data_IF_382257567903
#
_entry.id   IF_382257567903
#
_cell.length_a   1.000
_cell.length_b   1.000
_cell.length_c   1.000
_cell.angle_alpha   90.00
_cell.angle_beta   90.00
_cell.angle_gamma   90.00
#
_symmetry.space_group_name_H-M   'P 1'
#
loop_
_entity.id
_entity.type
_entity.pdbx_description
1 polymer ?
#
# COMPACT_ATOMS: atom_id res chain seq x y z
N UNK A 1 31.32 -7.12 7.02
CA UNK A 1 29.88 -6.99 5.78
C UNK A 1 29.38 -6.29 6.39
N UNK A 2 29.48 -4.88 4.87
CA UNK A 2 29.13 -4.15 5.02
C UNK A 2 27.70 -4.04 5.01
N UNK A 3 26.62 -3.61 5.58
CA UNK A 3 25.20 -3.73 5.86
C UNK A 3 25.24 -2.09 5.03
N UNK A 4 24.99 -2.30 3.89
CA UNK A 4 24.28 -1.15 3.03
C UNK A 4 23.06 -1.11 3.75
N UNK A 5 23.12 0.58 3.70
CA UNK A 5 21.51 0.90 4.06
C UNK A 5 20.46 0.29 3.47
N UNK A 6 19.43 -0.21 4.19
CA UNK A 6 18.49 -1.02 3.60
C UNK A 6 17.35 -0.15 2.73
N UNK A 7 17.88 1.52 3.44
CA UNK A 7 17.15 2.22 1.96
C UNK A 7 17.78 2.87 1.57
N UNK A 8 17.30 3.98 0.47
CA UNK A 8 17.88 4.00 -0.80
C UNK A 8 16.94 5.69 -1.38
N UNK A 9 17.95 6.32 -2.21
CA UNK A 9 17.11 7.05 -2.87
C UNK A 9 16.94 6.62 -4.30
N UNK A 10 15.85 7.13 -4.56
CA UNK A 10 15.13 6.78 -6.16
C UNK A 10 16.44 6.56 -6.75
N UNK A 11 17.53 7.47 -7.04
CA UNK A 11 19.02 7.11 -7.99
C UNK A 11 19.92 5.37 -7.51
N UNK A 12 20.00 5.72 -6.55
CA UNK A 12 20.61 4.45 -5.34
C UNK A 12 19.51 2.98 -5.91
N UNK A 13 18.46 3.40 -6.08
CA UNK A 13 17.24 2.22 -6.56
C UNK A 13 17.63 1.94 -7.41
N UNK A 14 17.66 2.69 -8.56
CA UNK A 14 18.10 2.68 -10.09
C UNK A 14 19.25 1.70 -10.45
N UNK A 15 20.17 2.38 -9.75
CA UNK A 15 21.41 1.46 -9.68
C UNK A 15 21.69 0.29 -9.30
N UNK A 16 20.77 -0.53 -8.76
CA UNK A 16 20.54 -1.81 -7.93
C UNK A 16 19.89 -2.31 -9.05
N UNK A 17 18.84 -1.71 -9.85
CA UNK A 17 18.20 -2.58 -11.05
C UNK A 17 18.91 -2.54 -12.20
N UNK A 18 19.22 -1.39 -12.68
CA UNK A 18 20.12 -1.80 -13.72
C UNK A 18 21.47 -2.86 -13.84
N UNK A 19 22.44 -2.42 -12.44
CA UNK A 19 23.22 -3.56 -11.82
C UNK A 19 22.24 -5.20 -12.52
N UNK A 20 21.39 -5.19 -11.66
CA UNK A 20 20.50 -6.67 -11.83
C UNK A 20 20.40 -7.06 -13.45
N UNK A 21 19.59 -5.91 -13.97
CA UNK A 21 19.12 -5.42 -15.86
C UNK A 21 20.47 -5.95 -16.77
N UNK A 22 21.40 -5.59 -16.46
CA UNK A 22 22.50 -5.67 -16.73
C UNK A 22 23.19 -7.42 -16.24
N UNK A 23 23.30 -7.82 -15.57
CA UNK A 23 23.42 -8.98 -14.79
C UNK A 23 22.70 -10.27 -15.79
N UNK A 24 21.80 -9.67 -15.88
CA UNK A 24 20.93 -11.21 -16.54
C UNK A 24 20.20 -10.76 -18.25
N UNK A 25 21.10 -9.99 -18.50
CA UNK A 25 21.29 -9.55 -20.27
C UNK A 25 19.50 -9.08 -20.52
N UNK A 26 18.51 -8.41 -19.82
CA UNK A 26 17.94 -8.29 -19.91
C UNK A 26 17.70 -6.46 -20.60
N UNK A 27 16.94 -6.16 -21.41
CA UNK A 27 16.48 -5.30 -22.19
C UNK A 27 15.59 -4.35 -21.72
N UNK A 28 14.36 -4.26 -20.79
CA UNK A 28 13.61 -3.44 -20.38
C UNK A 28 14.15 -2.09 -19.84
N UNK A 29 13.89 -1.53 -20.75
CA UNK A 29 14.90 -0.05 -20.01
C UNK A 29 14.34 1.29 -18.68
N UNK A 30 13.64 -0.02 -17.68
CA UNK A 30 13.58 0.56 -16.59
C UNK A 30 13.92 1.48 -16.11
N UNK A 31 15.58 1.21 -15.88
CA UNK A 31 16.17 2.48 -15.25
C UNK A 31 16.07 4.04 -15.94
N UNK A 32 15.99 4.26 -17.84
CA UNK A 32 16.52 4.99 -18.14
C UNK A 32 14.49 5.60 -18.48
N UNK A 33 13.99 5.13 -18.14
CA UNK A 33 12.39 5.53 -18.18
C UNK A 33 12.06 5.79 -16.67
N UNK A 34 12.21 5.10 -15.54
CA UNK A 34 11.79 5.49 -14.18
C UNK A 34 12.57 6.94 -13.69
N UNK A 35 14.32 7.10 -14.32
CA UNK A 35 14.76 8.12 -14.08
C UNK A 35 14.09 9.64 -15.08
N UNK A 36 13.80 9.00 -15.67
CA UNK A 36 13.38 10.04 -16.68
C UNK A 36 11.46 10.90 -15.56
N UNK A 37 11.36 9.89 -15.12
CA UNK A 37 9.82 9.98 -14.32
C UNK A 37 10.29 10.34 -12.70
N UNK A 38 10.93 10.15 -11.98
CA UNK A 38 11.85 10.16 -10.94
C UNK A 38 12.16 11.89 -11.10
N UNK A 39 12.79 12.21 -12.12
CA UNK A 39 13.70 13.54 -12.92
C UNK A 39 12.02 14.91 -13.15
N UNK A 40 11.09 14.42 -12.92
CA UNK A 40 9.90 15.00 -13.91
C UNK A 40 10.09 15.27 -15.60
N UNK A 41 11.21 14.74 -16.31
CA UNK A 41 11.21 14.68 -17.76
C UNK A 41 9.94 14.42 -17.79
N UNK A 42 9.45 13.30 -17.46
CA UNK A 42 8.14 12.69 -17.94
C UNK A 42 6.93 12.10 -16.77
N UNK A 43 5.95 12.10 -17.71
CA UNK A 43 4.56 12.38 -16.64
C UNK A 43 4.03 10.67 -16.74
N UNK A 44 3.87 10.36 -15.51
CA UNK A 44 3.44 8.67 -15.34
C UNK A 44 2.41 8.07 -16.64
N UNK A 45 1.84 8.65 -16.40
CA UNK A 45 1.37 8.11 -18.13
C UNK A 45 2.03 7.98 -19.38
N UNK A 46 3.10 8.68 -19.68
CA UNK A 46 4.15 8.64 -20.32
C UNK A 46 4.74 8.01 -20.31
N UNK A 47 5.60 7.84 -18.73
CA UNK A 47 6.17 6.06 -18.65
C UNK A 47 5.57 5.50 -18.15
N UNK A 48 4.59 5.10 -17.75
CA UNK A 48 3.71 3.43 -18.19
C UNK A 48 3.07 3.18 -19.53
N UNK A 49 3.11 3.89 -20.62
CA UNK A 49 3.19 3.90 -21.72
C UNK A 49 4.39 3.05 -22.78
N UNK A 50 5.70 4.13 -22.26
CA UNK A 50 7.09 3.49 -22.78
C UNK A 50 6.85 2.08 -22.31
N UNK A 51 6.83 1.73 -21.08
CA UNK A 51 7.28 0.08 -19.67
C UNK A 51 6.80 -0.88 -20.55
N UNK A 52 4.72 -0.10 -20.53
CA UNK A 52 4.49 -1.30 -20.73
C UNK A 52 4.70 -1.40 -22.53
N UNK A 53 4.73 -1.07 -23.62
CA UNK A 53 5.58 -0.78 -24.83
C UNK A 53 6.52 -1.54 -24.91
N UNK A 54 7.66 -1.88 -23.71
CA UNK A 54 8.51 -2.62 -23.94
C UNK A 54 8.94 -4.17 -23.11
N UNK A 55 7.52 -3.74 -22.52
CA UNK A 55 7.15 -5.56 -22.03
C UNK A 55 6.11 -6.52 -23.03
N UNK A 56 5.54 -5.63 -23.91
CA UNK A 56 4.77 -6.30 -24.45
C UNK A 56 5.97 -6.43 -26.16
N UNK A 57 6.44 -6.36 -26.35
CA UNK A 57 7.00 -6.72 -27.66
C UNK A 57 8.30 -7.43 -27.43
N UNK A 58 8.43 -7.60 -25.81
CA UNK A 58 9.10 -8.40 -25.40
C UNK A 58 9.15 -10.03 -25.79
N UNK A 59 10.01 -10.91 -26.23
CA UNK A 59 9.49 -11.83 -26.62
C UNK A 59 10.09 -13.10 -25.35
N UNK A 60 10.32 -12.75 -23.96
CA UNK A 60 9.84 -13.28 -22.90
C UNK A 60 9.04 -12.08 -21.94
N UNK A 61 7.81 -12.33 -22.41
CA UNK A 61 6.97 -11.35 -21.62
C UNK A 61 6.78 -11.50 -20.00
N UNK A 62 6.58 -12.64 -19.86
CA UNK A 62 6.80 -13.36 -18.69
C UNK A 62 7.71 -12.51 -17.14
N UNK A 63 8.61 -12.72 -17.93
CA UNK A 63 10.05 -12.17 -17.00
C UNK A 63 10.15 -10.94 -16.89
N UNK A 64 9.97 -9.59 -18.26
CA UNK A 64 9.80 -8.42 -18.45
C UNK A 64 8.50 -7.68 -17.60
N UNK A 65 7.64 -8.61 -17.73
CA UNK A 65 6.67 -8.05 -16.47
C UNK A 65 6.61 -8.01 -14.91
N UNK A 66 7.42 -9.16 -15.14
CA UNK A 66 7.82 -9.36 -13.57
C UNK A 66 8.61 -8.07 -12.83
N UNK A 67 9.49 -8.36 -13.64
CA UNK A 67 10.53 -7.03 -13.68
C UNK A 67 10.39 -5.76 -13.11
N UNK A 68 8.82 -5.26 -13.79
CA UNK A 68 8.19 -3.95 -13.98
C UNK A 68 7.80 -4.38 -12.01
N UNK A 69 7.07 -5.30 -12.10
CA UNK A 69 5.97 -5.54 -10.65
C UNK A 69 7.25 -5.66 -9.62
N UNK A 70 8.59 -5.90 -9.55
CA UNK A 70 9.59 -6.47 -8.59
C UNK A 70 10.03 -4.56 -8.23
N UNK A 71 10.52 -4.02 -9.23
CA UNK A 71 10.40 -2.86 -9.52
C UNK A 71 9.92 -1.87 -8.42
N UNK A 72 8.59 -2.10 -8.79
CA UNK A 72 7.71 -1.42 -8.29
C UNK A 72 7.44 -1.78 -6.58
N UNK A 73 7.64 -3.31 -6.43
CA UNK A 73 7.16 -3.40 -4.55
C UNK A 73 8.98 -3.53 -4.05
N UNK A 74 9.86 -3.20 -4.87
CA UNK A 74 11.55 -2.76 -4.55
C UNK A 74 11.54 -1.42 -4.24
N UNK A 75 10.99 -0.83 -5.10
CA UNK A 75 11.17 0.57 -4.71
C UNK A 75 10.20 0.90 -3.53
N UNK A 76 8.72 0.69 -3.85
CA UNK A 76 8.01 0.78 -2.54
C UNK A 76 8.31 0.47 -0.79
N UNK A 77 9.43 -0.57 -1.03
CA UNK A 77 10.24 -0.77 0.38
C UNK A 77 11.09 0.04 0.69
N UNK A 78 11.76 0.65 -0.54
CA UNK A 78 13.56 0.83 0.11
C UNK A 78 13.51 2.58 0.13
N UNK A 79 12.40 2.92 -0.84
CA UNK A 79 12.75 4.74 -1.20
C UNK A 79 12.11 5.64 0.14
N UNK A 80 13.42 6.29 0.81
CA UNK A 80 12.84 6.84 1.41
C UNK A 80 12.09 8.15 1.51
N UNK A 81 11.87 8.59 0.87
CA UNK A 81 11.41 9.96 0.67
C UNK A 81 9.71 9.85 0.12
N UNK A 82 8.51 10.84 0.63
CA UNK A 82 7.38 10.22 0.69
C UNK A 82 6.61 11.02 -0.64
N UNK A 83 7.66 11.32 -1.05
CA UNK A 83 7.53 12.16 -2.65
C UNK A 83 7.64 11.33 -3.89
N UNK A 84 9.29 10.55 -3.72
CA UNK A 84 8.90 9.76 -4.57
C UNK A 84 8.26 8.08 -4.54
N UNK A 85 7.60 7.88 -3.37
CA UNK A 85 6.81 6.89 -3.05
C UNK A 85 5.19 7.22 -3.74
N UNK A 86 5.03 8.62 -3.89
CA UNK A 86 4.02 9.40 -4.60
C UNK A 86 4.03 9.15 -6.12
N UNK A 87 4.90 9.55 -6.78
CA UNK A 87 5.32 9.25 -8.13
C UNK A 87 5.39 8.02 -8.26
N UNK A 88 5.77 6.53 -7.28
CA UNK A 88 5.71 5.50 -7.59
C UNK A 88 4.52 4.74 -7.99
N UNK A 89 3.27 5.55 -6.78
CA UNK A 89 2.13 5.42 -6.66
C UNK A 89 1.46 5.83 -7.86
N UNK A 90 1.97 6.71 -8.34
CA UNK A 90 0.79 7.17 -9.67
C UNK A 90 1.41 7.17 -11.00
N UNK A 91 2.36 6.13 -11.39
CA UNK A 91 2.85 5.53 -12.04
C UNK A 91 2.45 4.28 -12.39
N UNK A 92 2.25 3.83 -11.01
CA UNK A 92 1.30 2.23 -11.02
C UNK A 92 0.18 2.24 -10.87
N UNK A 93 -0.37 3.05 -10.77
CA UNK A 93 -1.99 3.59 -11.36
C UNK A 93 -2.05 3.85 -12.56
N UNK A 94 -1.31 4.87 -13.49
CA UNK A 94 -1.27 5.36 -14.67
C UNK A 94 -1.17 3.92 -15.85
N UNK A 95 -0.12 2.91 -15.29
CA UNK A 95 -0.12 1.17 -15.56
C UNK A 95 -1.82 0.79 -15.55
N UNK A 96 -2.05 0.74 -14.41
CA UNK A 96 -3.79 0.45 -14.58
C UNK A 96 -4.70 0.97 -15.30
N UNK A 97 -4.65 2.11 -15.86
CA UNK A 97 -5.10 2.84 -17.09
C UNK A 97 -5.00 2.34 -18.57
N UNK A 98 -3.79 1.62 -18.22
CA UNK A 98 -3.37 1.18 -19.70
C UNK A 98 -4.55 0.24 -20.45
N UNK A 99 -5.10 0.53 -22.10
CA UNK A 99 -5.77 -0.83 -22.37
C UNK A 99 -4.93 -2.29 -22.72
N UNK A 100 -5.95 -3.42 -22.54
CA UNK A 100 -5.54 -4.74 -22.59
C UNK A 100 -4.59 -4.70 -23.16
N UNK A 101 -3.30 -4.93 -23.07
CA UNK A 101 -2.15 -5.97 -23.29
C UNK A 101 -2.44 -6.97 -24.11
N UNK A 102 -2.00 -6.97 -25.26
CA UNK A 102 -2.10 -7.96 -26.50
C UNK A 102 -0.98 -8.36 -26.84
N UNK A 103 -0.55 -10.04 -26.90
CA UNK A 103 0.23 -10.54 -27.87
C UNK A 103 0.63 -9.93 -29.31
N UNK A 104 1.34 -9.01 -29.39
CA UNK A 104 1.55 -8.61 -30.53
C UNK A 104 2.90 -9.52 -31.51
N UNK A 105 3.06 -10.57 -30.91
CA UNK A 105 4.10 -11.35 -31.27
C UNK A 105 3.54 -12.51 -32.23
N UNK A 106 4.27 -13.29 -32.89
CA UNK A 106 3.50 -14.25 -33.71
C UNK A 106 3.81 -15.91 -32.73
N UNK A 107 4.07 -15.33 -31.42
CA UNK A 107 4.93 -16.67 -30.74
C UNK A 107 3.15 -16.76 -30.01
N UNK A 108 3.13 -18.33 -29.58
CA UNK A 108 2.39 -18.19 -28.52
C UNK A 108 3.03 -18.11 -26.87
N UNK A 109 2.58 -17.52 -26.06
CA UNK A 109 3.20 -17.70 -24.85
C UNK A 109 2.25 -18.61 -24.03
N UNK A 110 3.38 -19.36 -22.97
CA UNK A 110 3.19 -19.82 -21.70
C UNK A 110 3.17 -19.07 -20.54
N UNK A 111 1.57 -18.49 -19.92
CA UNK A 111 2.18 -17.56 -18.58
C UNK A 111 1.92 -18.49 -17.57
N UNK A 112 2.50 -18.94 -16.52
CA UNK A 112 2.63 -19.34 -15.47
C UNK A 112 2.80 -18.64 -14.22
N UNK A 113 1.61 -17.88 -13.45
CA UNK A 113 1.60 -17.16 -11.93
C UNK A 113 0.51 -17.53 -11.18
N UNK A 114 0.74 -17.59 -9.93
CA UNK A 114 0.47 -18.57 -8.91
C UNK A 114 -0.28 -19.76 -8.75
N UNK A 115 0.46 -20.71 -9.47
CA UNK A 115 -0.53 -22.21 -10.38
C UNK A 115 -1.08 -21.55 -11.12
N UNK A 116 -1.46 -20.43 -11.51
CA UNK A 116 -2.51 -20.23 -12.97
C UNK A 116 -1.46 -20.46 -14.07
N UNK A 117 -1.69 -21.28 -15.47
CA UNK A 117 -1.67 -20.88 -16.32
C UNK A 117 -2.50 -20.68 -17.11
N UNK A 118 -2.01 -19.63 -18.68
CA UNK A 118 -2.92 -19.10 -19.55
C UNK A 118 -1.55 -19.65 -20.57
N UNK A 119 -2.40 -20.01 -21.83
CA UNK A 119 -1.81 -20.02 -23.36
C UNK A 119 -2.34 -19.03 -23.95
N UNK A 120 -1.39 -17.77 -24.30
CA UNK A 120 -1.99 -16.35 -24.85
C UNK A 120 -1.20 -16.69 -26.22
N UNK A 121 -2.40 -16.73 -27.08
CA UNK A 121 -1.92 -16.98 -28.61
C UNK A 121 -1.91 -15.44 -29.49
N UNK A 122 -1.43 -15.24 -30.50
CA UNK A 122 -1.20 -13.93 -31.11
C UNK A 122 -2.39 -13.33 -31.59
N UNK A 123 -2.59 -11.68 -31.48
CA UNK A 123 -3.41 -11.07 -30.68
C UNK A 123 -4.72 -11.10 -29.58
N UNK A 124 -4.32 -12.25 -28.87
CA UNK A 124 -5.16 -12.28 -27.96
C UNK A 124 -4.30 -11.49 -26.64
N UNK A 125 -5.47 -11.24 -25.79
CA UNK A 125 -5.41 -10.59 -24.50
C UNK A 125 -4.19 -11.38 -23.37
N UNK A 126 -3.36 -10.29 -22.92
CA UNK A 126 -2.50 -11.16 -22.12
C UNK A 126 -3.77 -11.24 -20.65
N UNK A 127 -4.22 -12.20 -20.22
CA UNK A 127 -4.47 -13.10 -18.80
C UNK A 127 -3.81 -13.79 -17.73
N UNK A 128 -3.95 -13.41 -16.51
CA UNK A 128 -3.59 -14.18 -15.64
C UNK A 128 -4.96 -14.91 -15.19
N UNK A 129 -5.26 -16.46 -15.05
CA UNK A 129 -6.77 -16.38 -14.78
C UNK A 129 -7.76 -15.76 -15.22
N UNK A 130 -8.45 -14.46 -14.26
CA UNK A 130 -9.77 -14.07 -14.80
C UNK A 130 -9.24 -12.06 -14.93
N UNK A 131 -8.19 -12.24 -14.47
CA UNK A 131 -7.53 -10.42 -14.50
C UNK A 131 -6.53 -10.73 -15.57
N UNK A 132 -6.77 -9.51 -16.38
CA UNK A 132 -5.91 -8.52 -17.04
C UNK A 132 -4.80 -7.64 -16.66
N UNK A 133 -3.85 -8.23 -16.81
CA UNK A 133 -1.91 -7.93 -16.55
C UNK A 133 -1.84 -6.44 -16.17
N UNK A 134 -2.42 -5.50 -16.74
CA UNK A 134 -2.05 -4.54 -16.37
C UNK A 134 -3.63 -3.57 -15.65
N UNK A 135 -4.71 -3.84 -16.49
CA UNK A 135 -6.10 -3.28 -15.46
C UNK A 135 -6.13 -3.93 -14.10
N UNK A 136 -5.80 -5.35 -14.03
CA UNK A 136 -6.43 -5.84 -12.98
C UNK A 136 -4.82 -6.14 -11.76
N UNK A 137 -3.64 -6.08 -12.53
CA UNK A 137 -2.08 -5.73 -11.83
C UNK A 137 -1.79 -7.45 -10.92
N UNK A 138 -2.33 -8.22 -11.17
CA UNK A 138 -2.26 -9.61 -10.71
C UNK A 138 -1.61 -9.82 -9.31
N UNK A 139 -0.35 -9.74 -10.44
CA UNK A 139 0.61 -9.97 -9.53
C UNK A 139 1.30 -8.81 -8.70
N UNK A 140 1.12 -7.79 -8.52
CA UNK A 140 1.53 -6.58 -8.05
C UNK A 140 0.57 -6.85 -6.37
N UNK A 141 -0.91 -7.09 -6.55
CA UNK A 141 -1.52 -7.70 -5.12
C UNK A 141 -1.03 -8.71 -4.97
N UNK A 142 -0.36 -9.61 -5.24
CA UNK A 142 0.40 -10.77 -4.82
C UNK A 142 1.05 -10.48 -4.07
N UNK A 143 2.21 -9.86 -4.61
CA UNK A 143 3.29 -9.51 -4.43
C UNK A 143 3.83 -8.51 -3.01
N UNK A 144 2.70 -7.58 -3.00
CA UNK A 144 2.60 -6.65 -2.15
C UNK A 144 1.68 -6.88 -0.70
N UNK A 145 0.68 -7.66 -1.08
CA UNK A 145 -0.10 -8.76 -0.03
C UNK A 145 1.36 -9.92 1.36
N UNK A 146 2.16 -9.98 0.29
CA UNK A 146 3.28 -10.83 0.28
C UNK A 146 4.19 -10.09 1.48
N UNK A 147 4.51 -8.48 1.20
CA UNK A 147 5.04 -7.84 1.73
C UNK A 147 4.15 -7.48 3.20
N UNK A 148 2.97 -7.79 3.01
CA UNK A 148 2.12 -6.82 4.24
C UNK A 148 1.95 -7.70 5.40
N UNK A 149 2.97 -8.30 6.07
CA UNK A 149 2.85 -8.96 7.31
C UNK A 149 2.99 -8.40 8.39
N UNK A 150 3.63 -6.82 8.52
CA UNK A 150 4.14 -6.23 9.81
C UNK A 150 5.50 -6.10 9.72
N UNK A 151 5.66 -4.96 10.68
CA UNK A 151 6.66 -4.84 11.16
C UNK A 151 7.51 -6.18 11.91
N UNK A 152 7.24 -6.87 12.99
CA UNK A 152 7.81 -8.07 13.13
C UNK A 152 8.11 -9.10 12.09
N UNK A 153 7.41 -9.37 10.92
CA UNK A 153 7.77 -10.34 10.15
C UNK A 153 9.15 -10.03 9.63
N UNK A 154 9.59 -8.75 9.18
CA UNK A 154 10.38 -8.43 8.71
C UNK A 154 11.98 -8.62 9.79
N UNK A 155 11.67 -8.10 11.13
CA UNK A 155 12.59 -8.25 12.32
C UNK A 155 12.79 -10.33 12.40
N UNK A 156 11.75 -11.09 12.24
CA UNK A 156 12.08 -12.33 12.37
C UNK A 156 12.90 -12.69 11.08
N UNK A 157 13.06 -11.64 9.94
CA UNK A 157 14.15 -11.61 8.62
C UNK A 157 15.72 -11.69 9.29
N UNK A 158 15.49 -10.88 9.89
CA UNK A 158 16.81 -10.85 10.66
C UNK A 158 16.90 -9.30 10.46
N UNK A 159 15.98 -8.62 10.13
CA UNK A 159 16.38 -6.75 10.21
C UNK A 159 16.32 -6.18 10.91
N UNK A 160 17.25 -4.85 11.43
CA UNK A 160 17.19 -3.77 12.42
C UNK A 160 15.60 -4.09 12.84
N UNK A 161 15.17 -3.33 13.87
CA UNK A 161 13.76 -2.96 14.11
C UNK A 161 13.69 -1.05 14.10
N UNK A 162 14.16 -1.06 13.48
CA UNK A 162 14.45 0.69 13.13
C UNK A 162 13.82 0.38 11.31
N UNK A 163 14.50 -0.53 10.82
CA UNK A 163 14.79 -0.45 9.62
C UNK A 163 13.63 -1.58 9.02
N UNK A 164 13.11 -2.59 9.88
CA UNK A 164 11.80 -3.29 9.49
C UNK A 164 10.65 -1.96 9.79
N UNK A 165 10.83 -1.28 10.63
CA UNK A 165 9.33 -0.55 10.68
C UNK A 165 9.74 0.68 9.66
N UNK A 166 10.54 1.39 9.42
CA UNK A 166 10.91 2.19 8.07
C UNK A 166 10.02 1.21 6.62
N UNK A 167 10.83 0.03 6.80
CA UNK A 167 10.09 -0.45 5.13
C UNK A 167 8.59 -0.95 5.54
N UNK A 168 8.01 -1.11 6.55
CA UNK A 168 6.49 -0.96 6.79
C UNK A 168 6.18 0.01 6.76
N UNK A 169 6.22 1.20 7.08
CA UNK A 169 6.02 2.62 6.51
C UNK A 169 6.29 2.90 5.12
N UNK A 170 6.87 2.93 4.61
CA UNK A 170 7.11 2.94 3.44
C UNK A 170 5.90 2.26 2.40
N UNK A 171 5.73 0.95 2.86
CA UNK A 171 4.84 0.01 2.05
C UNK A 171 3.63 0.91 2.17
N UNK A 172 3.17 0.85 3.16
CA UNK A 172 1.85 1.65 3.72
C UNK A 172 1.89 3.05 3.53
N UNK A 173 2.59 3.84 3.26
CA UNK A 173 2.38 5.04 2.31
C UNK A 173 2.61 5.44 1.07
N UNK A 174 2.88 4.16 0.19
CA UNK A 174 2.99 3.75 -1.29
C UNK A 174 1.43 3.01 -1.18
N UNK A 175 1.17 2.41 -0.42
CA UNK A 175 -0.19 1.81 -0.47
C UNK A 175 -1.69 2.98 -0.15
N UNK A 176 -1.40 3.83 0.85
CA UNK A 176 -2.25 4.84 0.90
C UNK A 176 -2.54 5.79 -0.29
N UNK A 177 -1.18 6.38 -1.00
CA UNK A 177 -1.09 6.95 -2.17
C UNK A 177 -1.82 6.46 -3.34
N UNK A 178 -1.79 5.05 -3.07
CA UNK A 178 -2.66 4.45 -4.19
C UNK A 178 -4.33 4.40 -3.99
N UNK A 179 -4.68 4.11 -2.56
CA UNK A 179 -5.88 4.53 -2.20
C UNK A 179 -6.67 5.82 -2.49
N UNK A 180 -5.94 7.16 -2.24
CA UNK A 180 -6.24 8.43 -2.32
C UNK A 180 -6.82 8.77 -3.77
N UNK A 181 -5.78 8.07 -4.54
CA UNK A 181 -6.01 8.61 -5.85
C UNK A 181 -7.11 7.35 -6.44
N UNK A 182 -8.11 6.87 -6.03
CA UNK A 182 -9.13 5.40 -6.19
C UNK A 182 -10.03 6.39 -7.23
N UNK A 183 -10.28 7.57 -6.90
CA UNK A 183 -11.50 8.30 -7.41
C UNK A 183 -11.48 8.05 -9.25
N UNK A 184 -10.92 7.60 -9.92
CA UNK A 184 -10.46 7.51 -11.20
C UNK A 184 -10.68 5.93 -11.75
N UNK A 185 -9.89 4.92 -11.19
CA UNK A 185 -9.40 3.88 -11.47
C UNK A 185 -10.35 2.31 -11.47
N UNK A 186 -10.44 1.88 -12.91
CA UNK A 186 -10.98 1.09 -13.50
C UNK A 186 -10.23 -0.51 -12.27
N UNK A 187 -9.01 -0.18 -11.97
CA UNK A 187 -8.51 -1.16 -11.10
C UNK A 187 -9.18 -1.37 -9.71
N UNK A 188 -9.88 -2.26 -9.09
CA UNK A 188 -10.11 -2.33 -7.78
C UNK A 188 -9.18 -2.83 -6.43
N UNK A 189 -8.21 -1.76 -6.75
CA UNK A 189 -7.50 -1.76 -5.22
C UNK A 189 -8.07 -2.14 -3.65
N UNK A 190 -9.69 -2.77 -4.36
CA UNK A 190 -10.26 -2.64 -2.76
C UNK A 190 -9.72 -3.34 -1.79
N UNK A 191 -9.02 -4.37 -1.87
CA UNK A 191 -8.21 -5.22 -1.33
C UNK A 191 -7.65 -4.31 0.20
N UNK A 192 -6.85 -3.03 -0.35
CA UNK A 192 -5.91 -2.18 0.08
C UNK A 192 -6.75 -1.58 1.48
N UNK A 193 -7.73 -1.63 1.21
CA UNK A 193 -8.61 -1.18 2.67
C UNK A 193 -8.45 -2.00 3.67
N UNK A 194 -8.37 -3.57 3.27
CA UNK A 194 -8.06 -4.86 4.35
C UNK A 194 -6.45 -4.47 5.25
N UNK A 195 -5.78 -3.69 4.38
CA UNK A 195 -4.12 -3.41 5.04
C UNK A 195 -4.54 -2.60 5.79
N UNK A 196 -5.21 -1.47 5.14
CA UNK A 196 -5.79 -0.02 6.08
C UNK A 196 -5.95 -0.41 7.18
N UNK A 197 -6.98 -1.20 7.35
CA UNK A 197 -8.08 -1.10 8.56
C UNK A 197 -7.03 -2.33 9.56
N UNK A 198 -6.28 -3.08 9.19
CA UNK A 198 -5.06 -4.19 9.59
C UNK A 198 -4.20 -3.17 10.46
N UNK A 199 -3.11 -2.22 9.37
CA UNK A 199 -2.66 -1.47 9.93
C UNK A 199 -2.64 -0.60 11.07
N UNK A 200 -4.11 0.60 10.94
CA UNK A 200 -4.87 1.21 11.97
C UNK A 200 -5.29 0.54 13.21
N UNK A 201 -5.84 -0.71 13.19
CA UNK A 201 -6.50 -1.41 14.20
C UNK A 201 -5.29 -1.92 15.11
N UNK A 202 -4.29 -2.62 14.31
CA UNK A 202 -3.30 -3.33 15.31
C UNK A 202 -2.40 -2.31 15.90
N UNK A 203 -2.18 -1.19 15.42
CA UNK A 203 -1.41 -0.13 16.08
C UNK A 203 -2.05 0.72 17.20
N UNK A 204 -3.64 1.07 17.16
CA UNK A 204 -4.41 1.90 17.95
C UNK A 204 -5.16 1.26 18.74
N UNK A 205 -5.61 0.10 18.44
CA UNK A 205 -6.88 -0.58 19.44
C UNK A 205 -5.97 -1.90 20.13
N UNK A 206 -4.56 -2.18 20.34
CA UNK A 206 -4.02 -2.87 20.99
C UNK A 206 -2.68 -2.11 21.85
N UNK A 207 -2.79 -2.73 23.23
CA UNK A 207 -1.90 -2.13 24.25
C UNK A 207 -0.79 -2.53 23.79
N UNK A 208 0.68 -1.54 23.61
CA UNK A 208 2.20 -2.19 23.74
C UNK A 208 2.34 -3.18 24.85
N UNK A 209 1.90 -2.64 25.76
CA UNK A 209 2.21 -4.12 27.26
C UNK A 209 1.71 -5.43 27.24
N UNK A 210 1.24 -5.31 25.88
CA UNK A 210 0.38 -7.07 25.85
C UNK A 210 1.22 -7.22 24.47
N UNK A 211 1.57 -8.86 25.03
CA UNK A 211 1.99 -9.69 23.23
C UNK A 211 1.05 -9.62 22.08
N UNK A 212 -0.06 -9.25 22.16
CA UNK A 212 -0.59 -8.98 20.48
C UNK A 212 -0.69 -7.19 20.49
N UNK A 213 -0.02 -6.38 21.25
CA UNK A 213 0.24 -5.35 20.91
C UNK A 213 1.34 -4.96 20.71
N UNK A 214 2.51 -5.72 20.62
CA UNK A 214 3.60 -5.75 20.46
C UNK A 214 4.17 -4.68 19.06
N UNK A 215 3.51 -5.43 18.32
CA UNK A 215 4.10 -3.90 17.07
C UNK A 215 2.67 -3.07 16.77
N UNK A 216 2.53 -2.57 18.20
CA UNK A 216 1.43 -1.20 18.02
C UNK A 216 2.10 -0.33 17.43
N UNK A 217 3.28 -0.01 18.60
CA UNK A 217 3.97 1.18 18.35
C UNK A 217 4.85 1.12 16.95
N UNK A 218 5.37 0.20 16.51
CA UNK A 218 5.81 -0.32 15.53
C UNK A 218 5.02 0.14 13.90
N UNK A 219 3.77 0.01 14.25
CA UNK A 219 2.79 0.41 13.23
C UNK A 219 2.35 1.38 13.39
N UNK A 220 2.67 2.44 13.97
CA UNK A 220 2.04 4.07 14.42
C UNK A 220 2.06 4.88 13.51
N UNK A 221 3.60 5.04 12.75
CA UNK A 221 3.67 6.14 11.95
C UNK A 221 3.19 5.10 10.65
N UNK A 222 3.33 4.02 10.51
CA UNK A 222 2.30 3.67 8.69
C UNK A 222 0.87 4.19 9.27
N UNK A 223 0.55 4.01 10.53
CA UNK A 223 -1.24 4.14 10.61
C UNK A 223 -1.56 5.52 10.12
N UNK A 224 -0.60 6.77 10.92
CA UNK A 224 -0.34 7.93 10.87
C UNK A 224 -0.47 8.08 9.09
N UNK A 225 0.23 7.59 8.09
CA UNK A 225 0.48 8.06 6.99
C UNK A 225 -0.71 7.00 6.49
N UNK A 226 -1.96 6.54 6.72
CA UNK A 226 -3.26 6.05 5.59
C UNK A 226 -4.33 6.98 6.41
N UNK A 227 -3.94 7.70 7.49
CA UNK A 227 -4.84 8.84 7.97
C UNK A 227 -4.25 9.94 7.12
N UNK A 228 -3.55 10.16 7.21
CA UNK A 228 -2.97 11.94 6.44
C UNK A 228 -3.25 11.80 5.24
N UNK A 229 -2.71 10.54 4.35
CA UNK A 229 -2.46 10.53 2.92
C UNK A 229 -4.61 10.08 2.27
N UNK A 230 -4.82 9.05 3.15
CA UNK A 230 -6.19 8.41 2.74
C UNK A 230 -7.47 8.88 3.30
N UNK A 231 -7.16 9.62 4.42
CA UNK A 231 -8.26 9.81 5.64
C UNK A 231 -9.60 10.27 4.90
N UNK A 232 -9.55 10.64 3.95
CA UNK A 232 -11.07 10.93 3.11
C UNK A 232 -11.70 9.57 2.46
N UNK A 233 -10.94 8.73 2.14
CA UNK A 233 -11.09 7.84 1.44
C UNK A 233 -11.80 6.39 2.38
N UNK A 234 -10.84 6.76 4.25
CA UNK A 234 -10.91 5.74 4.89
C UNK A 234 -12.41 6.26 5.68
N UNK A 235 -12.36 7.68 5.44
CA UNK A 235 -13.69 8.42 6.23
C UNK A 235 -14.62 7.85 5.31
N UNK A 236 -14.97 7.84 4.29
CA UNK A 236 -16.08 7.66 2.97
C UNK A 236 -16.37 6.43 2.99
N UNK A 237 -15.41 5.36 3.11
CA UNK A 237 -15.32 3.60 3.58
C UNK A 237 -16.16 3.46 4.64
N UNK A 238 -15.57 4.62 5.73
CA UNK A 238 -16.50 3.71 7.08
C UNK A 238 -18.11 4.47 6.83
N UNK A 239 -18.46 5.50 5.81
CA UNK A 239 -20.16 5.99 6.14
C UNK A 239 -20.64 4.96 5.42
N UNK A 240 -20.36 4.49 3.92
CA UNK A 240 -20.98 4.15 2.59
C UNK A 240 -21.09 2.43 3.25
N UNK A 241 -19.70 1.75 2.98
CA UNK A 241 -19.99 -0.10 3.26
C UNK A 241 -19.04 -0.22 4.57
N UNK A 242 -19.78 -0.78 5.48
CA UNK A 242 -19.02 -0.54 6.66
C UNK A 242 -18.60 -1.59 6.78
N UNK A 243 -16.83 -1.85 6.46
CA UNK A 243 -16.46 -2.56 6.53
C UNK A 243 -16.00 -3.65 7.26
N UNK A 244 -15.49 -4.83 7.69
CA UNK A 244 -15.44 -5.49 8.85
C UNK A 244 -13.90 -5.97 9.34
N UNK A 245 -13.04 -5.28 10.47
CA UNK A 245 -11.93 -5.07 10.56
C UNK A 245 -11.59 -5.95 11.92
N UNK A 246 -10.80 -6.13 11.82
CA UNK A 246 -10.21 -7.03 13.71
C UNK A 246 -10.43 -6.00 14.27
N UNK A 247 -10.93 -6.21 15.79
CA UNK A 247 -11.33 -5.60 16.88
C UNK A 247 -10.42 -5.45 17.55
N UNK A 248 -10.05 -4.28 18.31
CA UNK A 248 -8.48 -4.92 19.73
C UNK A 248 -9.53 -4.84 20.92
N UNK A 249 -8.70 -5.15 22.14
CA UNK A 249 -9.30 -4.66 23.09
C UNK A 249 -9.74 -3.50 23.50
N UNK A 250 -8.62 -2.39 23.11
CA UNK A 250 -9.35 -1.42 23.68
C UNK A 250 -10.02 -0.58 22.66
N UNK A 251 -10.78 -0.74 22.05
CA UNK A 251 -12.12 -0.59 21.05
C UNK A 251 -13.11 -1.37 22.15
N UNK A 252 -13.48 -2.29 22.38
CA UNK A 252 -14.28 -3.43 23.14
C UNK A 252 -14.52 -2.28 24.72
N UNK A 253 -13.31 -2.07 25.23
CA UNK A 253 -13.47 -1.32 26.40
C UNK A 253 -14.29 0.23 26.39
N UNK A 254 -14.41 0.69 25.44
CA UNK A 254 -15.33 2.13 25.24
C UNK A 254 -16.67 1.81 24.98
N UNK A 255 -16.78 0.87 23.76
CA UNK A 255 -18.69 1.00 23.42
C UNK A 255 -19.04 -0.71 23.83
N UNK A 256 -18.45 -1.58 24.31
CA UNK A 256 -19.33 -2.83 24.72
C UNK A 256 -18.78 -3.29 25.99
N UNK A 257 -18.80 -2.42 26.96
CA UNK A 257 -18.66 -3.28 28.28
C UNK A 257 -19.62 -4.72 28.94
N UNK A 258 -20.62 -4.69 28.09
CA UNK A 258 -21.25 -6.08 28.27
C UNK A 258 -21.15 -7.33 27.47
N UNK A 259 -20.14 -7.14 26.48
CA UNK A 259 -20.26 -8.42 25.40
C UNK A 259 -18.82 -9.19 25.61
N UNK A 260 -18.52 -8.55 27.05
CA UNK A 260 -16.93 -9.43 27.95
C UNK A 260 -17.33 -10.53 28.89
N UNK A 261 -18.24 -11.17 27.97
CA UNK A 261 -18.24 -12.35 29.02
C UNK A 261 -18.14 -13.91 28.05
N UNK A 262 -17.50 -13.66 27.17
CA UNK A 262 -16.70 -15.25 26.47
C UNK A 262 -15.80 -14.51 25.94
N UNK A 263 -14.90 -15.40 25.85
CA UNK A 263 -12.78 -15.00 25.29
C UNK A 263 -12.79 -15.59 23.64
N UNK A 264 -13.87 -14.51 22.64
CA UNK A 264 -13.99 -14.38 22.08
C UNK A 264 -13.18 -13.78 20.73
N UNK A 265 -11.37 -13.65 21.27
CA UNK A 265 -10.70 -12.76 20.55
C UNK A 265 -10.70 -13.02 19.26
N UNK A 266 -11.19 -11.77 18.38
CA UNK A 266 -11.28 -12.18 16.72
C UNK A 266 -12.45 -11.77 16.53
N UNK A 267 -13.18 -11.07 17.20
CA UNK A 267 -14.84 -10.86 16.54
C UNK A 267 -14.19 -9.35 15.57
N UNK A 268 -14.84 -9.49 14.49
CA UNK A 268 -14.74 -8.80 13.69
C UNK A 268 -16.00 -7.40 13.60
N UNK A 269 -15.52 -6.44 13.79
CA UNK A 269 -16.26 -5.56 13.83
C UNK A 269 -16.21 -3.77 12.96
N UNK A 270 -17.74 -3.87 12.47
CA UNK A 270 -18.05 -2.77 11.34
C UNK A 270 -16.54 -1.25 11.88
N UNK A 271 -15.95 -0.95 10.62
CA UNK A 271 -15.28 0.07 10.69
C UNK A 271 -16.46 1.15 10.40
N UNK A 272 -16.61 2.42 11.84
CA UNK A 272 -17.83 2.95 11.93
C UNK A 272 -16.99 4.38 11.87
N UNK A 273 -17.87 5.90 11.64
CA UNK A 273 -17.56 7.31 12.28
C UNK A 273 -17.44 6.72 13.62
N UNK A 274 -17.41 6.43 14.72
CA UNK A 274 -17.36 6.45 15.85
C UNK A 274 -15.99 5.66 16.29
N UNK A 275 -16.18 4.52 15.96
CA UNK A 275 -14.37 3.73 15.65
C UNK A 275 -13.24 4.76 14.94
N UNK A 276 -13.40 5.79 14.27
CA UNK A 276 -12.83 6.31 13.78
C UNK A 276 -12.20 7.36 15.12
N UNK A 277 -13.33 7.91 15.39
CA UNK A 277 -13.35 9.12 16.73
C UNK A 277 -12.75 8.51 17.47
N UNK A 278 -12.97 6.98 17.75
CA UNK A 278 -12.03 6.84 19.16
C UNK A 278 -10.35 6.26 19.04
N UNK A 279 -9.96 6.33 17.73
CA UNK A 279 -8.85 6.09 16.91
C UNK A 279 -8.05 7.50 17.07
N UNK A 280 -9.07 8.78 16.34
CA UNK A 280 -8.64 10.33 17.51
C UNK A 280 -8.29 10.18 18.71
N UNK A 281 -9.04 10.09 19.48
CA UNK A 281 -8.72 10.39 20.85
C UNK A 281 -7.71 9.52 21.33
N UNK A 282 -7.34 8.08 20.63
CA UNK A 282 -6.40 7.11 21.09
C UNK A 282 -4.75 7.81 20.72
N UNK A 283 -5.00 8.13 19.24
CA UNK A 283 -4.34 9.21 18.60
C UNK A 283 -3.41 10.37 19.56
N UNK A 284 -4.27 11.01 20.36
CA UNK A 284 -3.98 12.27 21.16
C UNK A 284 -3.44 11.43 22.15
N UNK A 285 -3.71 10.31 23.03
CA UNK A 285 -3.40 9.92 24.63
C UNK A 285 -2.30 9.46 24.36
N UNK A 286 -1.66 9.33 23.17
CA UNK A 286 -0.31 8.53 23.06
C UNK A 286 0.39 10.20 22.69
N UNK A 287 -0.17 10.82 22.19
CA UNK A 287 0.90 12.20 21.74
C UNK A 287 1.02 13.21 23.28
N UNK A 288 0.56 12.72 24.16
CA UNK A 288 0.38 12.85 25.37
C UNK A 288 1.15 12.37 26.42
N UNK A 289 1.82 11.44 25.84
CA UNK A 289 2.38 10.20 26.97
C UNK A 289 4.03 10.44 26.13
N UNK A 290 4.70 9.66 27.37
CA UNK A 290 6.23 9.39 27.06
C UNK A 290 6.53 8.17 25.98
N UNK A 291 5.36 7.22 25.47
CA UNK A 291 5.71 6.52 24.82
C UNK A 291 5.90 6.51 23.43
N UNK A 292 6.34 7.24 22.97
CA UNK A 292 7.08 8.21 21.29
C UNK A 292 7.77 8.98 21.28
N UNK A 293 8.20 9.24 20.33
CA UNK A 293 9.27 10.26 19.98
C UNK A 293 8.69 11.42 19.37
N UNK A 294 8.84 12.52 19.31
CA UNK A 294 8.73 13.93 19.08
C UNK A 294 8.27 14.09 17.65
N UNK A 295 8.50 13.50 16.72
CA UNK A 295 8.25 13.11 15.02
C UNK A 295 6.72 13.05 15.26
N UNK A 296 6.86 11.44 15.71
CA UNK A 296 5.91 10.27 15.78
C UNK A 296 4.27 11.32 16.75
N UNK A 297 4.63 11.90 17.88
CA UNK A 297 3.90 13.13 18.82
C UNK A 297 3.21 14.13 17.66
N UNK A 298 3.47 14.47 16.21
CA UNK A 298 3.50 15.68 15.88
C UNK A 298 2.67 15.03 14.54
N UNK A 299 2.94 13.56 14.46
CA UNK A 299 2.00 13.13 13.19
C UNK A 299 0.84 12.49 13.81
N UNK A 300 0.89 12.30 15.20
CA UNK A 300 -0.25 11.46 15.98
C UNK A 300 -1.62 12.28 15.82
N UNK A 301 -0.67 13.90 16.28
CA UNK A 301 -1.92 14.73 16.86
C UNK A 301 -1.98 15.31 15.30
N UNK A 302 -1.89 15.54 14.02
CA UNK A 302 -1.96 15.65 13.14
C UNK A 302 -3.28 14.92 12.65
N UNK A 303 -2.85 13.61 12.59
CA UNK A 303 -3.86 12.32 12.45
C UNK A 303 -4.94 12.29 12.77
N UNK A 304 -5.08 12.71 14.46
CA UNK A 304 -6.12 13.02 15.00
C UNK A 304 -7.28 14.08 14.65
N UNK A 305 -6.59 15.24 14.30
CA UNK A 305 -6.99 16.65 13.91
C UNK A 305 -7.94 16.07 12.37
N UNK A 306 -6.67 15.26 11.38
CA UNK A 306 -7.50 14.80 10.19
C UNK A 306 -8.93 14.29 10.26
N UNK A 307 -9.00 13.38 11.30
CA UNK A 307 -10.32 12.71 11.32
C UNK A 307 -11.04 13.57 11.58
N UNK A 308 -11.53 14.26 13.09
CA UNK A 308 -12.50 15.52 13.62
C UNK A 308 -12.66 16.11 12.40
N UNK A 309 -11.45 16.64 11.80
CA UNK A 309 -11.94 17.65 10.39
C UNK A 309 -13.62 16.79 9.06
N UNK A 310 -13.40 15.65 8.90
CA UNK A 310 -13.95 14.76 8.48
C UNK A 310 -15.29 14.84 9.31
N UNK A 311 -15.29 14.45 10.38
CA UNK A 311 -16.42 14.69 11.42
C UNK A 311 -17.10 15.63 11.20
N UNK A 312 -16.24 17.09 10.98
CA UNK A 312 -17.46 18.23 11.18
C UNK A 312 -17.90 18.25 9.42
N UNK A 313 -16.64 18.18 9.10
CA UNK A 313 -17.40 18.32 7.85
C UNK A 313 -18.42 17.64 7.15
N UNK A 314 -18.59 16.55 7.31
CA UNK A 314 -19.57 15.70 6.91
C UNK A 314 -21.12 16.00 7.69
N UNK A 315 -20.80 16.32 8.87
CA UNK A 315 -21.92 16.11 10.01
C UNK A 315 -23.11 17.75 8.94
N UNK A 316 -22.11 18.56 8.59
CA UNK A 316 -22.70 19.86 8.17
C UNK A 316 -23.44 19.11 6.69
N UNK A 317 -23.02 18.44 5.91
CA UNK A 317 -23.36 18.01 4.62
C UNK A 317 -24.68 17.27 4.91
N UNK A 318 -25.26 16.95 5.32
CA UNK A 318 -26.00 15.65 5.85
C UNK A 318 -27.44 16.62 6.42
N UNK A 319 -26.94 17.68 6.41
CA UNK A 319 -28.59 18.99 7.21
C UNK A 319 -28.61 19.75 5.63
N UNK A 320 -27.95 19.75 4.76
CA UNK A 320 -28.22 20.28 3.62
C UNK A 320 -29.19 19.76 2.37
N UNK A 321 -28.96 18.39 2.33
CA UNK A 321 -29.83 17.23 1.50
C UNK A 321 -31.07 17.35 2.43
N UNK A 322 -31.36 17.72 3.41
CA UNK A 322 -32.90 17.00 3.64
C UNK A 322 -33.77 18.64 3.73
N UNK A 323 -33.74 19.35 2.86
CA UNK A 323 -34.58 20.77 2.32
C UNK A 323 -35.03 20.71 0.76
#
# INVERSE_FOLDING_TARGET
MEIVSPLCSWQEHLESIYTRQKSRGQSVPLYDISKDHFEDAVGPEEAATKIASCVCVSDDFQTAYLDVIYFVIGAANNLSEQHDLSKLANLTLALSLLPDARNETRRTFQLSFDYRNSEIGPGDIFVVGEGKIWADLPQLAVNLGDSMYGPTAYISDGLAEHWAEQKWTNLNTFAAYLISSLNDTPYSLAYLYLYTFRTITDSLEYDPKTEKGIDSLHSLRSACRWITIAGEQIWTESMRSPRNAAAGPLWHRKDHADFVKSGQWGERSLITPQRCLAWASRLDELAESNMIEDELMDMARSSAEIIRMFEREWVFDIEDEIQ
#
